data_IF_408665919645
#
_entry.id   IF_408665919645
#
_cell.length_a   1.000
_cell.length_b   1.000
_cell.length_c   1.000
_cell.angle_alpha   90.00
_cell.angle_beta   90.00
_cell.angle_gamma   90.00
#
_symmetry.space_group_name_H-M   'P 1'
#
loop_
_entity.id
_entity.type
_entity.pdbx_description
1 polymer ?
#
# COMPACT_ATOMS: atom_id res chain seq x y z
N UNK A 1 -9.68 -10.46 -3.09
CA UNK A 1 -9.78 -9.44 -2.05
C UNK A 1 -8.39 -8.40 -1.89
N UNK A 2 -8.94 -7.18 -1.82
CA UNK A 2 -8.00 -5.92 -2.22
C UNK A 2 -7.86 -5.23 -0.84
N UNK A 3 -6.42 -5.20 -0.78
CA UNK A 3 -5.97 -4.83 0.63
C UNK A 3 -4.91 -3.89 0.17
N UNK A 4 -4.46 -2.72 1.54
CA UNK A 4 -3.62 -1.34 1.07
C UNK A 4 -2.88 -1.80 2.44
N UNK A 5 -1.39 -1.60 2.44
CA UNK A 5 -0.35 -1.30 3.32
C UNK A 5 0.07 0.24 2.82
N UNK A 6 0.35 0.62 3.77
CA UNK A 6 0.96 2.40 3.88
C UNK A 6 0.98 2.71 5.09
N UNK A 7 2.19 3.33 5.17
CA UNK A 7 2.65 4.24 6.86
C UNK A 7 2.24 5.55 6.13
N UNK A 8 1.74 6.46 7.34
CA UNK A 8 1.35 7.87 7.32
C UNK A 8 1.38 8.49 7.94
N UNK A 9 1.93 9.70 7.99
CA UNK A 9 1.71 11.01 9.33
C UNK A 9 0.37 11.46 9.36
N UNK A 10 0.38 12.33 10.61
CA UNK A 10 -1.05 12.61 11.04
C UNK A 10 -1.78 13.73 9.52
N UNK A 11 -0.99 14.39 8.70
CA UNK A 11 -1.47 15.02 7.72
C UNK A 11 -1.48 13.95 6.65
N UNK A 12 -1.89 12.32 6.71
CA UNK A 12 -1.76 11.51 5.64
C UNK A 12 -0.82 11.86 4.68
N UNK A 13 0.74 12.23 4.63
CA UNK A 13 1.55 12.17 4.30
C UNK A 13 2.60 11.21 4.30
N UNK A 14 2.77 10.50 3.10
CA UNK A 14 3.16 9.67 2.67
C UNK A 14 4.71 9.47 1.58
N UNK A 15 4.97 10.57 1.44
CA UNK A 15 6.26 10.83 0.81
C UNK A 15 6.91 11.84 0.69
N UNK A 16 8.51 12.00 0.12
CA UNK A 16 8.87 13.41 -0.24
C UNK A 16 9.93 12.93 -1.32
N UNK A 17 10.00 13.20 -2.20
CA UNK A 17 11.33 13.25 -3.83
C UNK A 17 11.06 12.23 -3.91
N UNK A 18 10.19 11.07 -3.84
CA UNK A 18 10.01 9.78 -4.29
C UNK A 18 10.97 8.69 -3.62
N UNK A 19 10.81 9.21 -2.33
CA UNK A 19 11.35 8.07 -0.78
C UNK A 19 10.12 8.50 0.34
N UNK A 20 10.05 7.36 1.20
CA UNK A 20 9.51 7.64 2.56
C UNK A 20 10.66 8.96 3.47
N UNK A 21 9.75 9.93 3.97
CA UNK A 21 10.16 10.67 4.94
C UNK A 21 10.80 10.17 5.98
N UNK A 22 10.55 9.28 6.40
CA UNK A 22 10.95 8.45 7.70
C UNK A 22 11.92 7.21 7.40
N UNK A 23 12.22 6.79 8.61
CA UNK A 23 13.30 5.91 8.43
C UNK A 23 13.35 4.70 9.81
N UNK A 24 12.34 4.31 9.69
CA UNK A 24 11.74 3.45 10.98
C UNK A 24 11.84 1.99 10.74
N UNK A 25 13.09 1.30 11.26
CA UNK A 25 12.99 -0.59 11.15
C UNK A 25 12.02 -1.24 11.80
N UNK A 26 11.24 -0.73 12.95
CA UNK A 26 10.28 -1.40 12.59
C UNK A 26 9.28 -1.54 11.58
N UNK A 27 8.58 -0.23 11.81
CA UNK A 27 7.96 -0.18 10.35
C UNK A 27 8.40 -1.31 9.48
N UNK A 28 9.39 -1.13 8.89
CA UNK A 28 9.85 -1.84 7.76
C UNK A 28 10.28 -3.31 8.36
N UNK A 29 10.23 -3.28 9.09
CA UNK A 29 10.16 -4.86 9.71
C UNK A 29 8.53 -5.47 9.45
N UNK A 30 7.56 -4.71 9.95
CA UNK A 30 5.79 -4.99 9.90
C UNK A 30 5.59 -5.40 8.10
N UNK A 31 6.07 -4.41 7.78
CA UNK A 31 5.50 -3.97 6.00
C UNK A 31 6.42 -5.64 5.40
N UNK A 32 7.59 -5.97 6.31
CA UNK A 32 8.45 -7.10 5.71
C UNK A 32 7.49 -8.51 5.55
N UNK A 33 6.98 -8.31 7.09
CA UNK A 33 5.89 -9.43 7.70
C UNK A 33 5.14 -9.58 7.26
N UNK A 34 4.11 -8.79 6.51
CA UNK A 34 2.99 -8.53 6.21
C UNK A 34 2.35 -8.89 4.79
N UNK A 35 3.77 -8.84 4.06
CA UNK A 35 3.97 -9.04 2.25
C UNK A 35 4.37 -9.79 1.77
N UNK A 36 5.28 -10.75 3.43
CA UNK A 36 6.40 -11.86 2.34
C UNK A 36 5.15 -13.23 2.28
N UNK A 37 5.49 -13.90 0.95
CA UNK A 37 4.98 -14.92 0.14
C UNK A 37 3.13 -13.83 0.13
N UNK A 38 3.43 -13.25 -0.28
CA UNK A 38 1.87 -12.48 -0.46
C UNK A 38 1.87 -11.58 -2.13
N UNK A 39 0.49 -11.51 -2.25
CA UNK A 39 0.75 -11.10 -3.84
C UNK A 39 0.44 -9.63 -3.30
N UNK A 40 1.43 -9.35 -4.00
CA UNK A 40 1.33 -7.45 -3.66
C UNK A 40 1.56 -6.39 -5.28
N UNK A 41 0.86 -5.27 -5.12
CA UNK A 41 0.88 -4.90 -6.58
C UNK A 41 1.25 -2.81 -6.33
N UNK A 42 1.77 -2.27 -6.87
CA UNK A 42 2.22 -1.24 -6.97
C UNK A 42 2.87 -0.38 -8.50
N UNK A 43 2.61 0.59 -8.46
CA UNK A 43 2.96 1.80 -9.75
C UNK A 43 4.07 1.06 -10.09
N UNK A 44 4.62 1.54 -12.01
CA UNK A 44 5.64 1.53 -12.33
C UNK A 44 6.32 2.37 -11.39
N UNK A 45 6.46 3.54 -11.50
CA UNK A 45 7.48 4.51 -10.55
C UNK A 45 8.30 3.88 -9.03
N UNK A 46 6.90 3.40 -8.84
CA UNK A 46 7.19 3.11 -6.89
C UNK A 46 8.34 1.93 -7.32
N UNK A 47 7.93 0.62 -8.21
CA UNK A 47 8.63 -0.57 -8.72
C UNK A 47 10.33 -0.07 -8.86
N UNK A 48 10.46 1.46 -9.80
CA UNK A 48 11.24 1.23 -10.45
C UNK A 48 12.46 2.01 -9.90
N UNK A 49 11.65 2.98 -8.64
CA UNK A 49 12.95 3.34 -7.41
C UNK A 49 13.04 3.00 -6.20
N UNK A 50 12.23 1.35 -5.81
CA UNK A 50 12.68 0.71 -4.98
C UNK A 50 14.50 0.36 -4.52
N UNK A 51 14.88 0.44 -4.03
CA UNK A 51 16.10 0.19 -3.52
C UNK A 51 16.77 -0.81 -3.70
N UNK A 52 16.06 -1.51 -3.50
CA UNK A 52 16.45 -3.08 -3.19
C UNK A 52 15.34 -3.82 -3.99
N UNK A 53 15.28 -5.40 -4.58
CA UNK A 53 14.34 -6.23 -4.76
C UNK A 53 13.26 -6.65 -3.68
N UNK A 54 12.40 -7.04 -3.25
CA UNK A 54 11.43 -7.37 -2.55
C UNK A 54 11.18 -8.91 -3.07
N UNK A 55 12.30 -9.58 -2.36
CA UNK A 55 12.46 -11.38 -2.76
C UNK A 55 10.85 -11.72 -1.59
N UNK A 56 10.81 -13.02 -2.43
CA UNK A 56 9.40 -13.52 -1.64
C UNK A 56 8.38 -13.25 -1.70
N UNK A 57 7.97 -12.53 -2.38
CA UNK A 57 6.48 -11.80 -3.00
C UNK A 57 6.49 -11.96 -4.18
N UNK A 58 5.01 -12.20 -4.85
CA UNK A 58 4.69 -12.32 -5.75
C UNK A 58 3.72 -10.54 -6.30
N UNK A 59 5.10 -10.33 -7.23
CA UNK A 59 4.50 -8.54 -7.30
C UNK A 59 3.63 -8.39 -8.95
N UNK A 60 3.13 -7.88 -9.06
CA UNK A 60 2.41 -7.24 -10.05
C UNK A 60 2.32 -5.53 -10.17
N UNK A 61 3.34 -4.81 -11.11
CA UNK A 61 3.05 -3.97 -11.59
C UNK A 61 1.89 -3.06 -12.17
N UNK A 62 2.01 -1.69 -11.82
CA UNK A 62 0.92 -1.04 -12.88
C UNK A 62 1.72 -0.37 -14.08
N UNK A 63 1.34 -0.35 -15.04
CA UNK A 63 2.29 0.21 -15.94
C UNK A 63 1.22 0.22 -17.36
N UNK A 64 1.13 1.86 -17.59
CA UNK A 64 0.13 2.04 -18.68
C UNK A 64 1.31 2.39 -19.93
N UNK A 65 2.49 1.57 -19.97
CA UNK A 65 3.83 1.44 -21.03
C UNK A 65 3.59 0.21 -21.47
N UNK A 66 2.76 -0.19 -22.63
CA UNK A 66 2.25 -1.95 -23.09
C UNK A 66 3.80 -2.60 -23.18
N UNK A 67 4.92 -1.81 -23.42
CA UNK A 67 6.17 -2.44 -23.43
C UNK A 67 7.31 -2.85 -22.32
N UNK A 68 6.87 -2.19 -21.30
CA UNK A 68 7.12 -2.55 -19.75
C UNK A 68 7.13 -3.78 -19.71
N UNK A 69 8.06 -4.44 -19.02
CA UNK A 69 8.15 -6.12 -19.45
C UNK A 69 9.62 -6.08 -18.16
N UNK A 70 9.40 -5.82 -17.01
CA UNK A 70 10.89 -6.28 -15.93
C UNK A 70 10.72 -7.42 -16.00
N UNK A 71 11.60 -8.32 -15.43
CA UNK A 71 11.58 -9.80 -15.15
C UNK A 71 11.35 -10.22 -13.66
N UNK A 72 10.82 -11.19 -13.60
CA UNK A 72 10.46 -11.28 -12.54
C UNK A 72 9.11 -10.87 -11.64
N UNK A 73 8.22 -10.15 -12.44
CA UNK A 73 6.97 -9.74 -11.88
C UNK A 73 6.00 -9.92 -13.50
N UNK A 74 4.95 -9.94 -12.68
CA UNK A 74 3.72 -9.71 -13.47
C UNK A 74 3.74 -8.25 -13.78
N UNK A 75 2.63 -8.06 -15.47
CA UNK A 75 2.54 -6.45 -16.03
C UNK A 75 1.31 -6.30 -15.77
N UNK A 76 0.39 -5.66 -15.38
CA UNK A 76 -1.01 -5.03 -16.08
C UNK A 76 -0.86 -3.26 -16.08
N UNK A 77 -1.53 -3.42 -17.65
CA UNK A 77 -2.04 -2.01 -18.12
C UNK A 77 -3.16 -1.77 -17.35
N UNK A 78 -3.98 -2.20 -16.96
CA UNK A 78 -5.46 -1.18 -16.50
C UNK A 78 -5.66 -1.90 -14.48
N UNK A 79 -5.21 -0.71 -14.09
CA UNK A 79 -5.68 -1.08 -12.96
C UNK A 79 -6.50 -1.40 -12.65
N UNK A 80 -8.25 -0.35 -13.01
CA UNK A 80 -9.43 -0.39 -12.47
C UNK A 80 -10.43 -2.47 -13.36
N UNK A 81 -9.30 -2.33 -14.44
CA UNK A 81 -9.83 -4.03 -14.84
C UNK A 81 -9.60 -4.94 -14.05
N UNK A 82 -8.05 -4.64 -13.27
CA UNK A 82 -7.28 -5.64 -12.45
C UNK A 82 -8.42 -5.78 -10.90
N UNK A 83 -8.95 -4.73 -10.68
CA UNK A 83 -8.97 -4.74 -9.07
C UNK A 83 -10.21 -5.10 -9.65
N UNK A 84 -11.67 -4.70 -10.60
CA UNK A 84 -12.54 -5.54 -10.73
C UNK A 84 -12.86 -7.04 -10.63
N UNK A 85 -11.73 -7.68 -11.61
CA UNK A 85 -11.63 -8.66 -11.47
C UNK A 85 -11.38 -9.37 -10.46
N UNK A 86 -10.61 -9.13 -9.09
CA UNK A 86 -10.23 -9.31 -8.17
C UNK A 86 -10.48 -9.25 -6.76
N UNK A 87 -11.16 -8.08 -7.00
CA UNK A 87 -12.22 -7.84 -5.44
C UNK A 87 -12.53 -8.91 -4.87
N UNK A 88 -13.10 -9.74 -5.83
CA UNK A 88 -14.02 -10.90 -4.63
C UNK A 88 -14.05 -12.62 -4.43
N UNK A 89 -11.77 -12.23 -5.40
CA UNK A 89 -11.35 -13.72 -4.67
C UNK A 89 -11.02 -13.35 -3.82
N UNK A 90 -10.71 -14.94 -3.21
CA UNK A 90 -10.24 -15.35 -1.95
C UNK A 90 -8.76 -15.02 -1.95
N UNK A 91 -7.91 -14.90 -2.85
CA UNK A 91 -6.67 -14.21 -2.94
C UNK A 91 -6.46 -13.28 -2.27
N UNK A 92 -5.96 -12.33 -1.70
CA UNK A 92 -5.43 -10.93 -1.31
C UNK A 92 -4.18 -10.83 -1.66
N UNK A 93 -4.72 -9.41 -2.82
CA UNK A 93 -3.71 -8.28 -3.47
C UNK A 93 -3.45 -7.22 -2.63
N UNK A 94 -2.19 -7.13 -2.14
CA UNK A 94 -2.01 -5.66 -1.68
C UNK A 94 -1.70 -4.35 -1.95
N UNK A 95 -2.03 -3.79 -1.96
CA UNK A 95 -1.90 -2.06 -2.92
C UNK A 95 -0.65 -1.47 -2.03
N UNK A 96 0.42 -1.30 -2.22
CA UNK A 96 1.61 -0.87 -1.71
C UNK A 96 2.11 0.13 -2.56
N UNK A 97 1.50 1.42 -3.22
CA UNK A 97 1.67 2.63 -3.51
C UNK A 97 1.97 2.91 -5.10
N UNK A 98 2.08 3.86 -5.86
CA UNK A 98 2.17 5.36 -4.93
C UNK A 98 0.92 5.68 -5.02
N UNK A 99 0.50 7.19 -4.31
CA UNK A 99 -0.07 7.97 -4.25
C UNK A 99 -1.66 7.74 -5.45
N UNK A 100 -1.14 7.74 -6.35
CA UNK A 100 -2.48 7.33 -7.68
C UNK A 100 -2.89 5.96 -7.54
N UNK A 101 -2.24 5.03 -7.23
CA UNK A 101 -2.51 3.67 -6.99
C UNK A 101 -3.59 3.69 -6.13
N UNK A 102 -2.82 3.72 -5.01
CA UNK A 102 -3.55 3.90 -3.76
C UNK A 102 -4.83 4.58 -3.97
N UNK A 103 -5.00 5.65 -4.51
CA UNK A 103 -6.42 6.36 -4.94
C UNK A 103 -7.21 6.15 -5.24
N UNK A 104 -6.84 5.24 -6.46
CA UNK A 104 -7.82 4.62 -7.66
C UNK A 104 -8.21 2.86 -7.03
N UNK A 105 -7.24 2.84 -5.79
CA UNK A 105 -7.73 1.56 -5.41
C UNK A 105 -8.87 1.34 -4.08
N UNK A 106 -8.29 2.32 -3.62
CA UNK A 106 -8.92 3.22 -2.22
C UNK A 106 -10.33 2.06 -1.79
N UNK A 107 -11.38 2.57 -3.04
CA UNK A 107 -13.07 2.16 -2.67
C UNK A 107 -12.91 0.55 -3.16
N UNK A 108 -12.08 0.25 -3.60
CA UNK A 108 -11.81 -1.59 -3.86
C UNK A 108 -11.52 -2.55 -2.44
N UNK A 109 -10.84 -1.34 -1.51
CA UNK A 109 -10.00 -1.81 -0.79
C UNK A 109 -11.08 -2.41 0.92
N UNK A 110 -10.77 -3.52 0.98
CA UNK A 110 -11.70 -4.12 2.43
C UNK A 110 -10.99 -4.69 3.38
N UNK A 111 -9.47 -4.29 3.50
CA UNK A 111 -8.67 -4.45 4.77
C UNK A 111 -7.78 -3.65 4.06
N UNK A 112 -7.14 -3.12 5.41
CA UNK A 112 -5.95 -2.60 5.39
C UNK A 112 -4.61 -2.35 6.70
N UNK A 113 -3.34 -2.59 6.47
CA UNK A 113 -2.60 -2.36 7.09
C UNK A 113 -1.97 -1.44 7.84
N UNK A 114 -2.04 -0.59 7.88
CA UNK A 114 -1.60 1.02 8.35
C UNK A 114 -0.49 1.42 9.80
N UNK A 115 0.30 2.06 9.27
CA UNK A 115 0.87 2.41 10.27
C UNK A 115 0.55 4.02 10.55
N UNK A 116 0.56 4.40 11.80
CA UNK A 116 0.13 5.74 11.76
C UNK A 116 1.44 6.56 12.14
N UNK A 117 2.16 7.18 11.48
CA UNK A 117 3.29 7.27 12.57
C UNK A 117 3.09 8.78 13.22
N UNK A 118 3.56 8.66 14.37
CA UNK A 118 3.19 10.22 15.64
C UNK A 118 3.70 11.18 15.04
N UNK A 119 5.02 11.71 14.51
CA UNK A 119 5.50 12.91 13.98
C UNK A 119 5.07 13.52 12.87
N UNK A 120 4.93 14.88 12.56
CA UNK A 120 4.47 15.72 11.34
C UNK A 120 5.71 15.76 10.75
N UNK A 121 5.90 15.27 8.89
CA UNK A 121 6.93 15.76 8.44
C UNK A 121 6.99 15.98 7.15
N UNK A 122 7.95 16.48 6.52
CA UNK A 122 7.38 17.59 5.50
C UNK A 122 7.65 16.44 4.48
N UNK A 123 6.30 16.54 3.71
CA UNK A 123 5.90 15.27 2.40
C UNK A 123 5.49 16.56 1.57
N UNK A 124 5.37 15.68 0.41
CA UNK A 124 5.12 16.39 -1.23
C UNK A 124 3.90 15.25 -1.59
N UNK A 125 3.68 14.55 -1.11
CA UNK A 125 2.60 12.95 -1.54
C UNK A 125 2.02 12.68 -0.75
N UNK A 126 0.73 12.52 -0.59
CA UNK A 126 -0.72 12.45 0.45
C UNK A 126 -1.26 11.63 -0.37
N UNK A 127 -1.95 10.77 0.91
CA UNK A 127 -2.87 9.80 0.68
C UNK A 127 -3.82 10.39 1.14
N UNK A 128 -4.61 11.45 0.29
CA UNK A 128 -6.06 12.27 0.40
C UNK A 128 -6.92 11.67 0.82
N UNK A 129 -7.53 10.44 0.06
CA UNK A 129 -8.88 9.52 0.09
C UNK A 129 -8.42 8.71 1.45
N UNK A 130 -8.02 8.69 1.86
CA UNK A 130 -8.16 7.95 3.52
C UNK A 130 -8.85 8.22 4.62
N UNK A 131 -9.76 7.65 4.81
CA UNK A 131 -10.53 8.49 5.97
C UNK A 131 -10.87 6.96 6.79
N UNK A 132 -10.17 7.40 8.38
CA UNK A 132 -10.40 6.40 9.14
C UNK A 132 -11.67 6.01 9.46
N UNK A 133 -13.10 6.50 9.70
CA UNK A 133 -13.99 6.78 9.66
C UNK A 133 -14.99 5.31 8.73
N UNK A 134 -14.00 5.05 7.64
CA UNK A 134 -14.50 4.09 7.02
C UNK A 134 -14.84 2.71 7.14
N UNK A 135 -13.61 2.57 8.43
CA UNK A 135 -13.24 1.48 8.88
C UNK A 135 -13.35 1.05 10.61
N UNK A 136 -13.28 0.03 10.80
CA UNK A 136 -13.17 -0.65 11.84
C UNK A 136 -11.78 -1.19 12.32
N UNK A 137 -11.50 -0.51 13.47
CA UNK A 137 -9.99 -1.29 14.24
C UNK A 137 -9.99 -2.77 14.49
N UNK A 138 -9.74 -3.25 13.77
CA UNK A 138 -9.51 -5.21 14.62
C UNK A 138 -8.23 -5.56 15.25
N UNK A 139 -7.19 -5.35 15.44
CA UNK A 139 -6.01 -4.85 16.10
C UNK A 139 -5.05 -3.19 15.75
N UNK A 140 -4.61 -3.61 16.77
CA UNK A 140 -3.53 -2.07 17.52
C UNK A 140 -2.44 -2.33 18.17
N UNK A 141 -1.14 -2.22 17.73
CA UNK A 141 0.35 -2.23 18.83
C UNK A 141 1.07 -0.81 18.39
N UNK A 142 1.33 -0.19 19.75
CA UNK A 142 2.01 1.11 19.72
C UNK A 142 3.20 0.60 19.65
N UNK A 143 4.05 1.24 19.04
CA UNK A 143 5.41 1.07 18.52
C UNK A 143 5.76 2.75 19.29
N UNK A 144 6.90 3.00 19.86
CA UNK A 144 7.88 4.25 20.24
C UNK A 144 7.34 5.70 18.98
N UNK A 145 7.51 4.98 17.60
CA UNK A 145 7.32 6.40 16.73
C UNK A 145 6.08 6.24 15.55
N UNK A 146 5.20 5.26 15.70
CA UNK A 146 3.97 5.03 15.29
C UNK A 146 3.09 3.84 16.22
N UNK A 147 1.83 4.12 15.50
CA UNK A 147 0.85 3.24 16.26
C UNK A 147 0.15 1.99 14.93
N UNK A 148 0.45 0.57 15.01
CA UNK A 148 0.30 -0.10 14.05
C UNK A 148 -1.17 -0.42 14.04
N UNK A 149 -2.01 -0.19 12.95
CA UNK A 149 -3.51 -0.66 12.83
C UNK A 149 -3.65 -1.42 11.60
N UNK A 150 -4.50 -2.85 11.88
CA UNK A 150 -5.32 -3.76 11.48
C UNK A 150 -6.44 -2.78 10.89
N UNK A 151 -7.21 -2.95 9.89
CA UNK A 151 -8.05 -2.09 9.50
C UNK A 151 -9.23 -3.12 8.57
N UNK A 152 -10.36 -2.91 8.66
CA UNK A 152 -11.65 -3.78 8.09
C UNK A 152 -12.45 -2.39 7.36
N UNK A 153 -13.00 -2.75 6.48
CA UNK A 153 -14.15 -1.60 6.20
C UNK A 153 -15.38 -2.01 6.85
N UNK A 154 -15.76 -0.94 7.02
CA UNK A 154 -17.53 -1.05 7.66
C UNK A 154 -17.99 -1.35 6.73
N UNK A 155 -19.25 -2.29 6.95
CA UNK A 155 -19.65 -2.54 5.71
C UNK A 155 -21.17 -1.59 5.32
N UNK A 156 -21.31 -1.32 4.12
CA UNK A 156 -22.09 -0.69 3.71
C UNK A 156 -24.00 -1.02 3.96
N UNK A 157 -24.58 -0.45 4.85
CA UNK A 157 -26.14 -0.38 5.17
C UNK A 157 -26.95 0.02 4.08
#
# INVERSE_FOLDING_TARGET
MISFSVAMDPNKGIGIRGSLPWHLKDELKLFKSNTLYKNIVMGQTTYDTLPNKLADRYITVISLDPEYNPADVKVENDLIAFLEEHRDDETEYIICGGASIYRQSYPYCRKAYVSFIKDVYEVDTRFESFDLSDWNITREVEYPDFIYRELERKEEN
#
